data_IF_655813906085
#
_entry.id   IF_655813906085
#
_cell.length_a   1.000
_cell.length_b   1.000
_cell.length_c   1.000
_cell.angle_alpha   90.00
_cell.angle_beta   90.00
_cell.angle_gamma   90.00
#
_symmetry.space_group_name_H-M   'P 1'
#
loop_
_entity.id
_entity.type
_entity.pdbx_description
1 polymer ?
#
# COMPACT_ATOMS: atom_id res chain seq x y z
N UNK A 1 -3.35 -53.30 4.78
CA UNK A 1 -3.94 -52.33 5.41
C UNK A 1 -3.97 -51.30 6.42
N UNK A 2 -3.80 -51.83 7.77
CA UNK A 2 -3.16 -50.64 8.88
C UNK A 2 -2.68 -49.69 8.68
N UNK A 3 -0.65 -50.80 8.00
CA UNK A 3 0.34 -49.44 7.60
C UNK A 3 -0.28 -48.74 6.53
N UNK A 4 -1.08 -48.66 5.44
CA UNK A 4 -1.54 -48.30 4.51
C UNK A 4 -2.23 -46.74 5.43
N UNK A 5 -3.44 -47.36 6.33
CA UNK A 5 -3.59 -45.77 7.02
C UNK A 5 -3.13 -45.19 7.61
N UNK A 6 -2.25 -45.68 8.54
CA UNK A 6 -1.18 -44.99 9.31
C UNK A 6 -0.31 -43.84 8.57
N UNK A 7 -0.05 -44.83 7.36
CA UNK A 7 0.95 -43.24 6.52
C UNK A 7 -0.05 -42.86 5.50
N UNK A 8 -1.38 -42.91 5.41
CA UNK A 8 -2.47 -41.70 5.03
C UNK A 8 -2.39 -40.66 6.09
N UNK A 9 -2.75 -41.17 7.13
CA UNK A 9 -2.97 -40.07 8.46
C UNK A 9 -1.55 -39.03 8.60
N UNK A 10 -0.45 -39.88 8.65
CA UNK A 10 0.76 -39.05 8.33
C UNK A 10 1.00 -38.00 7.63
N UNK A 11 0.51 -38.35 6.26
CA UNK A 11 0.53 -37.84 5.28
C UNK A 11 -0.11 -36.43 4.90
N UNK A 12 -1.51 -36.86 5.67
CA UNK A 12 -2.81 -35.61 5.58
C UNK A 12 -2.09 -35.09 7.13
N UNK A 13 -1.69 -35.24 7.82
CA UNK A 13 -1.30 -34.65 9.49
C UNK A 13 -0.37 -33.59 8.46
N UNK A 14 1.01 -34.15 7.74
CA UNK A 14 1.82 -32.90 7.36
C UNK A 14 1.40 -32.02 6.08
N UNK A 15 0.00 -32.36 5.39
CA UNK A 15 -0.68 -31.47 4.39
C UNK A 15 -0.96 -30.36 5.39
N UNK A 16 -1.74 -30.42 6.34
CA UNK A 16 -2.44 -30.24 7.45
C UNK A 16 -1.62 -28.73 8.10
N UNK A 17 -0.06 -29.49 8.06
CA UNK A 17 0.89 -28.43 8.94
C UNK A 17 1.45 -27.30 7.72
N UNK A 18 1.38 -27.91 6.81
CA UNK A 18 1.93 -27.50 5.28
C UNK A 18 0.89 -26.37 5.35
N UNK A 19 0.12 -26.47 4.83
CA UNK A 19 -1.37 -25.49 4.71
C UNK A 19 -1.15 -24.42 5.96
N UNK A 20 -0.76 -24.83 7.55
CA UNK A 20 -1.14 -24.10 8.01
C UNK A 20 0.16 -22.74 8.12
N UNK A 21 1.54 -23.31 7.70
CA UNK A 21 2.33 -22.64 7.52
C UNK A 21 2.35 -21.46 6.13
N UNK A 22 1.93 -22.02 5.10
CA UNK A 22 1.55 -21.25 3.84
C UNK A 22 0.55 -19.99 4.34
N UNK A 23 -0.21 -20.28 5.28
CA UNK A 23 -1.35 -19.14 6.06
C UNK A 23 -0.93 -18.45 6.92
N UNK A 24 0.59 -18.72 7.60
CA UNK A 24 0.99 -17.85 8.07
C UNK A 24 2.10 -17.04 7.26
N UNK A 25 2.92 -17.80 6.71
CA UNK A 25 3.54 -17.10 5.48
C UNK A 25 2.68 -16.04 4.90
N UNK A 26 1.33 -16.19 3.97
CA UNK A 26 0.93 -15.20 3.61
C UNK A 26 0.20 -14.25 4.16
N UNK A 27 0.22 -14.43 5.87
CA UNK A 27 -0.90 -13.16 6.59
C UNK A 27 0.69 -12.11 6.67
N UNK A 28 1.48 -12.75 7.21
CA UNK A 28 2.74 -11.59 7.54
C UNK A 28 2.96 -11.23 6.40
N UNK A 29 3.05 -11.66 4.68
CA UNK A 29 3.25 -10.83 3.53
C UNK A 29 2.33 -9.90 3.61
N UNK A 30 0.69 -10.08 3.87
CA UNK A 30 -0.26 -8.87 3.69
C UNK A 30 -0.21 -7.82 4.84
N UNK A 31 0.47 -8.02 6.19
CA UNK A 31 0.66 -7.73 7.22
C UNK A 31 2.04 -6.59 6.65
N UNK A 32 2.81 -7.35 6.55
CA UNK A 32 4.24 -6.27 5.74
C UNK A 32 3.40 -5.03 4.86
N UNK A 33 2.73 -5.55 3.95
CA UNK A 33 1.82 -4.49 2.82
C UNK A 33 1.41 -3.54 3.11
N UNK A 34 0.57 -4.22 4.54
CA UNK A 34 -0.38 -2.88 5.50
C UNK A 34 0.78 -1.92 6.13
N UNK A 35 1.48 -2.36 6.54
CA UNK A 35 2.92 -1.24 7.05
C UNK A 35 3.64 -0.47 6.28
N UNK A 36 3.99 -1.12 5.01
CA UNK A 36 4.43 -0.51 4.01
C UNK A 36 3.93 0.69 3.12
N UNK A 37 2.18 0.31 3.49
CA UNK A 37 1.38 1.79 2.74
C UNK A 37 1.20 2.25 4.22
N UNK A 38 1.05 2.24 4.98
CA UNK A 38 1.39 3.27 6.26
C UNK A 38 2.42 3.87 6.12
N UNK A 39 3.70 3.78 5.78
CA UNK A 39 4.72 4.59 5.50
C UNK A 39 5.03 5.43 4.37
N UNK A 40 4.09 5.33 3.54
CA UNK A 40 4.26 6.24 2.38
C UNK A 40 4.19 7.87 2.87
N UNK A 41 3.47 7.99 3.38
CA UNK A 41 3.10 9.45 4.22
C UNK A 41 4.10 9.54 4.85
N UNK A 42 5.09 9.11 5.69
CA UNK A 42 6.32 9.66 6.70
C UNK A 42 6.93 11.08 6.32
N UNK A 43 7.47 11.23 5.01
CA UNK A 43 7.57 12.41 4.66
C UNK A 43 6.74 13.58 4.28
N UNK A 44 5.20 13.37 4.59
CA UNK A 44 4.78 14.55 4.03
C UNK A 44 4.63 15.62 4.71
N UNK A 45 5.69 15.31 5.97
CA UNK A 45 5.25 17.29 6.81
C UNK A 45 6.09 18.19 6.50
N UNK A 46 5.22 19.13 6.05
CA UNK A 46 6.24 20.36 5.97
C UNK A 46 5.81 21.77 6.55
N UNK A 47 6.65 22.95 6.96
CA UNK A 47 6.14 23.95 8.14
C UNK A 47 5.50 25.08 6.89
N UNK A 48 4.23 25.23 7.42
CA UNK A 48 3.01 26.17 6.46
C UNK A 48 2.90 27.09 7.58
N UNK A 49 3.15 28.38 7.01
CA UNK A 49 2.91 29.27 8.11
C UNK A 49 3.04 29.27 9.54
N UNK A 50 4.76 28.71 9.78
CA UNK A 50 5.16 28.59 10.86
C UNK A 50 4.41 27.53 11.93
N UNK A 51 3.06 26.17 10.95
CA UNK A 51 2.79 25.20 11.64
C UNK A 51 3.28 23.94 10.97
N UNK A 52 3.77 23.00 11.91
CA UNK A 52 3.40 21.42 11.37
C UNK A 52 2.39 21.06 10.53
N UNK A 53 2.53 20.65 9.24
CA UNK A 53 1.61 20.44 8.34
C UNK A 53 1.90 19.17 8.05
N UNK A 54 0.79 17.83 8.03
CA UNK A 54 1.15 16.71 7.51
C UNK A 54 0.59 16.86 6.22
N UNK A 55 1.10 16.58 4.98
CA UNK A 55 0.11 17.49 3.77
C UNK A 55 -0.50 16.06 2.84
N UNK A 56 -0.14 14.62 3.63
CA UNK A 56 -0.40 13.39 3.01
C UNK A 56 -0.55 12.37 4.20
N UNK A 57 -2.01 12.01 4.29
CA UNK A 57 -1.95 11.28 5.69
C UNK A 57 -3.07 9.94 5.11
N UNK A 58 -2.11 8.55 5.23
CA UNK A 58 -2.50 7.24 4.84
C UNK A 58 -3.13 6.75 5.86
N UNK A 59 -3.86 6.41 6.20
CA UNK A 59 -4.33 5.38 7.08
C UNK A 59 -5.09 3.86 6.85
N UNK A 60 -4.22 2.69 7.44
CA UNK A 60 -4.66 1.80 6.83
C UNK A 60 -5.29 1.19 8.51
N UNK A 61 -5.73 -0.10 8.24
CA UNK A 61 -6.29 -1.22 8.97
C UNK A 61 -5.58 -1.25 9.96
N UNK A 62 -6.05 -1.17 11.32
CA UNK A 62 -5.54 -1.38 12.62
C UNK A 62 -5.54 -2.92 12.35
N UNK A 63 -3.45 -3.70 12.18
CA UNK A 63 -3.59 -4.97 12.24
C UNK A 63 -2.85 -6.10 13.51
N UNK A 64 -3.18 -4.94 14.87
CA UNK A 64 -2.73 -5.39 16.11
C UNK A 64 -4.44 -5.98 16.52
N UNK A 65 -5.26 -5.00 16.29
CA UNK A 65 -6.61 -5.40 16.76
C UNK A 65 -7.07 -6.23 15.65
N UNK A 66 -7.21 -6.35 14.26
CA UNK A 66 -8.06 -7.16 13.23
C UNK A 66 -7.37 -8.18 13.29
N UNK A 67 -6.03 -8.53 13.59
CA UNK A 67 -5.69 -9.63 13.17
C UNK A 67 -6.23 -11.11 13.33
N UNK A 68 -6.36 -11.83 14.03
CA UNK A 68 -7.26 -12.45 13.43
C UNK A 68 -8.50 -12.45 12.93
N UNK A 69 -9.33 -11.41 12.52
CA UNK A 69 -10.34 -11.50 11.55
C UNK A 69 -9.74 -11.52 9.84
N UNK A 70 -8.58 -10.86 9.86
CA UNK A 70 -7.91 -10.85 8.90
C UNK A 70 -7.50 -12.34 8.13
N UNK A 71 -6.97 -13.04 9.50
CA UNK A 71 -6.42 -14.36 9.66
C UNK A 71 -7.66 -15.60 9.08
N UNK A 72 -9.00 -15.13 9.33
CA UNK A 72 -10.02 -16.10 9.24
C UNK A 72 -10.49 -15.45 7.57
N UNK A 73 -10.63 -13.93 7.46
CA UNK A 73 -10.13 -13.80 5.77
C UNK A 73 -9.63 -14.49 4.67
N UNK A 74 -8.11 -14.42 5.19
CA UNK A 74 -7.33 -15.30 4.81
C UNK A 74 -7.60 -16.52 4.20
N UNK A 75 -7.85 -17.47 5.43
CA UNK A 75 -8.22 -19.05 5.30
C UNK A 75 -9.11 -18.81 4.07
N UNK A 76 -10.55 -18.08 4.76
CA UNK A 76 -11.78 -18.40 3.81
C UNK A 76 -11.46 -17.75 1.84
N UNK A 77 -10.58 -17.25 1.82
CA UNK A 77 -10.05 -16.98 0.65
C UNK A 77 -9.54 -18.12 -0.10
N UNK A 78 -8.25 -18.33 0.62
CA UNK A 78 -7.61 -20.07 0.25
C UNK A 78 -8.49 -20.82 0.09
N UNK A 79 -9.74 -21.40 0.92
CA UNK A 79 -11.03 -22.11 0.65
C UNK A 79 -11.53 -22.15 -0.42
N UNK A 80 -11.88 -20.39 -0.98
CA UNK A 80 -12.41 -20.90 -2.17
C UNK A 80 -11.19 -21.13 -3.37
N UNK A 81 -9.92 -20.66 -3.24
CA UNK A 81 -8.76 -20.75 -4.32
C UNK A 81 -8.99 -22.27 -4.83
N UNK A 82 -9.14 -22.61 -3.52
CA UNK A 82 -8.49 -24.36 -3.75
C UNK A 82 -9.98 -25.06 -3.98
N UNK A 83 -11.26 -24.62 -3.76
CA UNK A 83 -12.14 -25.10 -4.94
C UNK A 83 -12.25 -24.58 -6.51
N UNK A 84 -12.12 -23.65 -6.87
CA UNK A 84 -11.71 -23.14 -8.23
C UNK A 84 -10.47 -23.61 -8.64
N UNK A 85 -9.70 -23.97 -8.16
CA UNK A 85 -8.42 -24.50 -8.66
C UNK A 85 -8.91 -26.38 -8.73
N UNK A 86 -9.63 -26.79 -8.35
CA UNK A 86 -10.17 -28.22 -8.67
C UNK A 86 -10.86 -28.19 -9.45
N UNK A 87 -11.70 -27.04 -9.69
CA UNK A 87 -12.99 -26.92 -10.58
C UNK A 87 -12.13 -26.61 -12.32
N UNK A 88 -10.94 -25.92 -12.36
CA UNK A 88 -10.01 -25.45 -12.87
C UNK A 88 -9.28 -27.17 -13.86
N UNK A 89 -8.43 -27.42 -12.64
CA UNK A 89 -8.79 -29.15 -13.50
C UNK A 89 -9.04 -29.82 -13.81
N UNK A 90 -10.44 -30.36 -13.33
CA UNK A 90 -11.21 -30.94 -14.01
C UNK A 90 -11.83 -30.64 -15.42
N UNK A 91 -11.78 -29.11 -15.52
CA UNK A 91 -11.89 -28.36 -17.02
C UNK A 91 -11.12 -28.77 -17.83
N UNK A 92 -9.80 -29.47 -17.61
CA UNK A 92 -8.57 -29.57 -18.18
C UNK A 92 -8.00 -27.83 -18.53
N UNK A 93 -8.04 -27.11 -17.29
CA UNK A 93 -7.63 -25.66 -17.37
C UNK A 93 -6.13 -25.83 -16.67
N UNK A 94 -5.23 -24.62 -17.22
CA UNK A 94 -4.18 -24.20 -16.73
C UNK A 94 -3.72 -23.73 -15.03
N UNK A 95 -3.47 -24.72 -14.23
CA UNK A 95 -3.77 -24.20 -12.80
C UNK A 95 -3.03 -23.22 -12.39
N UNK A 96 -1.54 -23.26 -12.98
CA UNK A 96 -0.42 -21.95 -12.86
C UNK A 96 -0.97 -20.82 -13.36
N UNK A 97 -1.30 -20.82 -14.59
CA UNK A 97 -2.04 -19.34 -14.70
C UNK A 97 -3.38 -19.15 -14.07
N UNK A 98 -3.97 -19.98 -13.71
CA UNK A 98 -5.42 -19.34 -12.77
C UNK A 98 -5.24 -19.06 -11.37
N UNK A 99 -3.39 -19.71 -10.67
CA UNK A 99 -3.03 -19.57 -9.29
C UNK A 99 -2.28 -18.01 -9.83
N UNK A 100 -1.64 -17.75 -10.74
CA UNK A 100 -0.60 -16.53 -10.92
C UNK A 100 -2.23 -15.47 -11.13
N UNK A 101 -3.14 -15.47 -11.81
CA UNK A 101 -4.44 -14.62 -11.70
C UNK A 101 -5.10 -14.47 -10.14
N UNK A 102 -5.10 -15.17 -9.51
CA UNK A 102 -5.68 -15.15 -8.29
C UNK A 102 -5.14 -14.39 -6.96
N UNK A 103 -3.61 -15.47 -7.13
CA UNK A 103 -2.83 -14.98 -5.81
C UNK A 103 -1.55 -13.81 -6.37
N UNK A 104 -2.52 -12.55 -6.38
CA UNK A 104 -1.55 -11.57 -6.41
C UNK A 104 -0.96 -10.84 -5.14
N UNK A 105 -0.47 -9.61 -4.88
CA UNK A 105 -0.18 -8.65 -3.98
C UNK A 105 -1.96 -8.03 -3.76
N UNK A 106 -2.13 -7.30 -4.89
CA UNK A 106 -3.28 -6.50 -4.58
C UNK A 106 -4.60 -7.03 -4.35
N UNK A 107 -5.14 -8.91 -4.82
CA UNK A 107 -5.99 -9.80 -4.32
C UNK A 107 -6.06 -9.75 -2.92
N UNK A 108 -4.74 -10.58 -2.87
CA UNK A 108 -4.42 -10.83 -1.18
C UNK A 108 -4.93 -9.78 -0.37
N UNK A 109 -4.22 -8.52 -0.77
CA UNK A 109 -4.93 -7.73 0.58
C UNK A 109 -5.97 -6.72 0.46
N UNK A 110 -6.61 -7.08 -0.78
CA UNK A 110 -7.95 -6.85 -0.90
C UNK A 110 -8.77 -7.74 -0.34
N UNK A 111 -8.57 -8.79 -0.23
CA UNK A 111 -9.33 -10.24 0.47
C UNK A 111 -9.53 -9.87 1.67
N UNK A 112 -7.86 -9.49 2.26
CA UNK A 112 -8.05 -9.34 3.82
C UNK A 112 -8.24 -8.43 4.12
N UNK A 113 -7.43 -7.31 4.28
CA UNK A 113 -7.42 -6.11 4.86
C UNK A 113 -8.96 -5.18 3.82
N UNK A 114 -8.70 -5.76 3.10
CA UNK A 114 -9.47 -4.52 1.91
C UNK A 114 -9.36 -2.97 1.75
N UNK A 115 -9.31 -2.88 0.37
CA UNK A 115 -8.56 -1.40 -0.37
C UNK A 115 -8.82 -0.79 0.36
N UNK A 116 -10.42 -0.75 0.21
CA UNK A 116 -11.81 0.33 0.73
C UNK A 116 -11.21 0.76 2.16
N UNK A 117 -10.49 -0.38 3.00
CA UNK A 117 -9.80 0.39 4.52
C UNK A 117 -9.52 1.33 4.38
N UNK A 118 -8.06 1.72 3.21
CA UNK A 118 -7.59 2.48 3.41
C UNK A 118 -7.74 4.15 3.31
N UNK A 119 -7.86 4.76 3.88
CA UNK A 119 -8.04 6.26 3.90
C UNK A 119 -7.06 7.08 3.87
N UNK A 120 -7.11 7.84 2.50
CA UNK A 120 -6.24 8.75 1.94
C UNK A 120 -7.07 10.21 2.38
N UNK A 121 -5.96 10.90 2.97
CA UNK A 121 -6.47 12.34 3.27
C UNK A 121 -5.49 13.13 2.71
N UNK A 122 -5.62 14.38 2.18
CA UNK A 122 -4.66 15.58 1.68
C UNK A 122 -4.97 16.66 2.22
N UNK A 123 -4.06 18.03 2.50
CA UNK A 123 -4.25 19.14 2.75
C UNK A 123 -4.59 19.93 1.57
N UNK A 124 -5.72 20.81 1.58
CA UNK A 124 -5.62 21.93 0.66
C UNK A 124 -5.16 23.08 1.10
N UNK A 125 -4.34 23.70 0.56
CA UNK A 125 -3.92 25.42 1.30
C UNK A 125 -4.25 26.28 0.38
N UNK A 126 -5.23 27.05 0.91
CA UNK A 126 -6.08 28.00 0.35
C UNK A 126 -5.26 29.23 1.33
N UNK A 127 -5.32 30.72 0.52
CA UNK A 127 -4.96 31.95 0.85
C UNK A 127 -4.37 32.00 2.46
N UNK A 128 -6.08 31.64 3.33
CA UNK A 128 -6.34 32.12 4.36
C UNK A 128 -6.03 31.07 5.75
N UNK A 129 -6.14 30.04 4.74
CA UNK A 129 -6.90 28.34 5.71
C UNK A 129 -6.04 27.18 5.06
N UNK A 130 -6.07 26.43 5.48
CA UNK A 130 -5.74 24.63 5.55
C UNK A 130 -6.83 23.98 5.94
N UNK A 131 -7.71 23.11 4.56
CA UNK A 131 -8.57 21.95 4.39
C UNK A 131 -8.43 21.20 4.49
N UNK A 132 -8.67 19.84 5.34
CA UNK A 132 -8.41 18.67 4.85
C UNK A 132 -9.57 18.53 3.78
N UNK A 133 -9.19 17.43 2.91
CA UNK A 133 -9.70 17.00 2.07
C UNK A 133 -9.97 15.35 1.75
N UNK A 134 -10.70 14.07 1.23
CA UNK A 134 -10.64 13.24 1.00
C UNK A 134 -9.87 12.95 -0.34
N UNK A 135 -9.92 11.81 -0.89
CA UNK A 135 -9.21 11.22 -1.82
C UNK A 135 -9.89 11.58 -3.32
N UNK A 136 -11.53 11.47 -3.00
CA UNK A 136 -12.37 11.72 -3.60
C UNK A 136 -12.66 13.53 -4.06
N UNK A 137 -12.44 14.30 -3.14
CA UNK A 137 -12.75 15.86 -3.23
C UNK A 137 -11.02 16.26 -4.26
N UNK A 138 -9.92 15.39 -3.97
CA UNK A 138 -9.01 15.79 -5.00
C UNK A 138 -9.45 16.52 -6.70
N UNK A 139 -10.20 15.63 -7.23
CA UNK A 139 -10.47 16.19 -8.16
C UNK A 139 -10.73 17.34 -8.68
N UNK A 140 -12.00 17.79 -7.54
CA UNK A 140 -12.73 18.71 -7.41
C UNK A 140 -11.91 20.58 -7.16
N UNK A 141 -10.42 20.26 -7.34
CA UNK A 141 -9.55 21.02 -6.83
C UNK A 141 -9.11 22.44 -8.09
N UNK A 142 -9.26 23.46 -7.74
CA UNK A 142 -8.14 23.78 -9.17
C UNK A 142 -7.00 23.49 -9.47
N UNK A 143 -6.90 24.32 -11.32
CA UNK A 143 -5.61 23.30 -11.18
C UNK A 143 -4.42 23.31 -10.46
N UNK A 144 -3.71 24.23 -10.02
CA UNK A 144 -2.99 24.78 -8.97
C UNK A 144 -3.09 24.16 -7.74
N UNK A 145 -4.03 23.79 -7.23
CA UNK A 145 -4.40 22.80 -5.91
C UNK A 145 -3.90 20.88 -6.10
N UNK A 146 -4.74 20.76 -7.65
CA UNK A 146 -5.10 19.79 -7.90
C UNK A 146 -2.97 19.27 -8.58
N UNK A 147 -2.89 20.10 -8.76
CA UNK A 147 -1.14 20.00 -9.13
C UNK A 147 0.14 20.03 -7.82
N UNK A 148 -0.37 20.71 -6.61
CA UNK A 148 -0.06 20.50 -5.45
C UNK A 148 -0.12 19.16 -4.39
N UNK A 149 -1.73 18.56 -4.98
CA UNK A 149 -1.82 17.33 -4.21
C UNK A 149 -0.92 16.33 -5.22
N UNK A 150 -1.38 16.26 -6.32
CA UNK A 150 -0.07 15.19 -7.48
C UNK A 150 0.90 15.10 -6.95
N UNK A 151 1.62 16.21 -6.74
CA UNK A 151 2.91 16.80 -6.28
C UNK A 151 3.78 15.66 -5.14
N UNK A 152 2.59 16.28 -4.00
CA UNK A 152 2.68 15.66 -2.89
C UNK A 152 2.72 14.41 -2.49
N UNK A 153 1.71 13.38 -2.91
CA UNK A 153 1.89 12.14 -3.56
C UNK A 153 3.34 11.75 -4.21
N UNK A 154 2.95 12.09 -5.60
CA UNK A 154 4.51 11.81 -6.19
C UNK A 154 5.92 11.34 -5.34
N UNK A 155 6.22 12.73 -4.41
CA UNK A 155 7.16 12.82 -4.45
C UNK A 155 7.29 11.94 -2.48
N UNK A 156 6.09 11.70 -2.16
CA UNK A 156 5.94 10.75 -1.07
C UNK A 156 6.54 9.24 -1.26
N UNK A 157 5.84 8.84 -2.66
CA UNK A 157 5.99 7.67 -3.44
C UNK A 157 7.61 7.62 -3.97
N UNK A 158 8.17 8.52 -4.35
CA UNK A 158 9.77 8.54 -4.76
C UNK A 158 10.42 8.53 -3.35
N UNK A 159 10.07 9.25 -2.44
CA UNK A 159 10.51 9.07 -1.28
C UNK A 159 11.04 7.42 -0.56
N UNK A 160 9.33 7.26 -0.36
CA UNK A 160 9.04 5.67 -0.08
C UNK A 160 10.57 4.88 -1.17
N UNK A 161 9.99 4.77 -2.32
CA UNK A 161 11.05 3.49 -3.17
C UNK A 161 12.71 4.06 -2.42
N UNK A 162 13.12 4.72 -2.46
CA UNK A 162 14.12 4.60 -1.95
C UNK A 162 14.87 4.02 -0.77
N UNK A 163 13.70 3.73 0.44
CA UNK A 163 14.02 3.06 0.84
C UNK A 163 14.89 1.68 0.92
N UNK A 164 15.98 1.50 0.42
CA UNK A 164 16.78 0.42 0.27
C UNK A 164 17.15 -0.53 1.28
N UNK A 165 16.39 -1.22 2.30
CA UNK A 165 16.70 -1.64 3.48
C UNK A 165 17.90 -2.60 3.80
N UNK A 166 18.29 -2.83 2.20
CA UNK A 166 19.77 -3.78 1.94
C UNK A 166 20.23 -2.91 2.19
N UNK A 167 20.51 -1.67 1.94
CA UNK A 167 21.72 -0.80 1.64
C UNK A 167 22.49 -0.06 2.79
N UNK A 168 22.89 -0.76 3.50
CA UNK A 168 23.66 -0.20 4.69
C UNK A 168 24.82 0.89 4.34
N UNK A 169 24.85 1.34 3.24
CA UNK A 169 26.23 2.07 3.11
C UNK A 169 25.74 3.23 2.05
N UNK A 170 24.57 3.25 1.53
CA UNK A 170 23.92 4.22 0.90
C UNK A 170 23.74 5.41 2.05
N UNK A 171 24.56 6.63 2.11
CA UNK A 171 24.27 7.80 2.59
C UNK A 171 22.65 8.13 1.98
N UNK A 172 21.90 8.95 2.70
CA UNK A 172 20.54 8.99 2.28
C UNK A 172 21.14 10.60 1.28
N UNK A 173 21.66 10.64 0.49
CA UNK A 173 22.02 11.59 -0.19
C UNK A 173 21.38 11.63 -1.55
N UNK A 174 21.38 10.73 -2.32
CA UNK A 174 20.67 10.35 -3.46
C UNK A 174 19.57 10.81 -4.13
N UNK A 175 19.66 11.92 -4.67
CA UNK A 175 17.95 12.71 -4.72
C UNK A 175 17.73 11.98 -5.74
N UNK A 176 16.44 11.69 -6.18
CA UNK A 176 15.55 11.06 -7.53
C UNK A 176 15.24 12.80 -8.42
N UNK A 177 15.09 12.40 -9.40
CA UNK A 177 14.95 13.61 -10.63
C UNK A 177 13.73 13.47 -10.57
N UNK A 178 12.59 14.68 -10.37
CA UNK A 178 11.05 14.36 -11.06
C UNK A 178 11.21 15.11 -12.24
N UNK A 179 10.89 14.92 -13.09
CA UNK A 179 10.96 15.72 -14.20
C UNK A 179 9.37 16.09 -14.76
N UNK A 180 9.04 17.56 -15.07
CA UNK A 180 7.91 17.71 -14.61
C UNK A 180 7.72 18.65 -16.18
N UNK A 181 6.94 18.75 -17.16
CA UNK A 181 6.22 19.56 -18.15
C UNK A 181 5.69 21.29 -17.47
N UNK A 182 6.46 22.08 -17.70
CA UNK A 182 5.61 23.61 -17.14
C UNK A 182 4.77 23.37 -15.65
N UNK A 183 5.57 22.97 -14.64
CA UNK A 183 5.31 22.98 -13.14
C UNK A 183 4.61 24.21 -12.25
N UNK A 184 5.08 25.27 -12.96
CA UNK A 184 4.67 26.48 -12.43
C UNK A 184 3.36 26.84 -13.35
N UNK A 185 2.85 26.36 -14.37
CA UNK A 185 2.23 27.01 -15.16
C UNK A 185 0.81 27.41 -14.41
N UNK A 186 -0.13 26.57 -13.50
CA UNK A 186 -0.95 26.50 -13.00
C UNK A 186 -0.41 26.72 -11.25
N UNK A 187 0.62 26.76 -10.87
CA UNK A 187 0.80 27.53 -9.92
C UNK A 187 1.18 28.89 -9.39
N UNK A 188 0.89 30.04 -9.91
CA UNK A 188 1.25 31.31 -9.81
C UNK A 188 0.68 31.81 -8.43
N UNK A 189 0.02 30.88 -7.17
CA UNK A 189 0.40 31.75 -5.85
C UNK A 189 1.31 31.27 -5.05
N UNK A 190 1.75 32.12 -4.27
CA UNK A 190 3.15 32.07 -3.35
C UNK A 190 2.37 31.46 -2.51
N UNK A 191 1.03 31.15 -2.08
CA UNK A 191 0.64 29.88 -1.01
C UNK A 191 0.86 28.51 -1.34
N UNK A 192 0.58 28.46 -2.65
CA UNK A 192 0.84 27.10 -3.67
C UNK A 192 2.70 26.79 -3.57
N UNK A 193 3.29 27.62 -4.24
CA UNK A 193 4.64 27.40 -4.50
C UNK A 193 5.70 26.85 -2.81
N UNK A 194 5.53 28.07 -1.82
CA UNK A 194 6.03 27.64 -0.84
C UNK A 194 5.95 25.65 -0.26
N UNK A 195 4.81 25.72 0.12
CA UNK A 195 4.61 24.12 0.31
C UNK A 195 5.09 23.21 -0.70
N UNK A 196 5.53 23.47 -1.98
CA UNK A 196 5.74 22.46 -3.49
C UNK A 196 7.32 22.83 -3.13
N UNK A 197 8.07 23.80 -2.64
CA UNK A 197 9.46 23.75 -2.67
C UNK A 197 9.61 23.10 -1.17
N UNK A 198 8.90 23.16 0.02
CA UNK A 198 9.72 22.34 1.10
C UNK A 198 9.17 21.27 1.09
N UNK A 199 8.28 20.47 0.24
CA UNK A 199 8.37 19.01 0.05
C UNK A 199 9.68 18.63 -1.06
N UNK A 200 9.80 19.40 -2.21
CA UNK A 200 10.45 19.08 -3.01
C UNK A 200 12.30 18.82 -2.07
N UNK A 201 12.34 20.31 -1.30
CA UNK A 201 13.54 19.82 -0.50
C UNK A 201 13.42 18.74 1.06
N UNK A 202 12.43 18.26 1.50
CA UNK A 202 12.54 17.62 2.32
C UNK A 202 12.28 15.80 1.84
N UNK A 203 11.63 15.72 0.57
CA UNK A 203 11.73 14.31 -0.24
C UNK A 203 13.13 14.35 -0.79
N UNK A 204 14.06 15.18 -0.78
CA UNK A 204 15.18 15.49 -1.63
C UNK A 204 15.11 15.22 -3.23
N UNK A 205 13.95 15.69 -3.83
CA UNK A 205 13.66 15.54 -4.76
C UNK A 205 13.91 16.85 -5.95
#
# INVERSE_FOLDING_TARGET
YENQLEKLKIDLAHIDDEQKNLEMMFLEYVEQINANIGMIDKNSTISVRGRSLKMLRIQVPDWETEREHFRLKLHDYFENIVKLGIETIEKNGNLTEFLGRVITTRKLYDNVAGIQNVKIRLYKIEAEREVPISWSEVSANSGGEGFLSAFVILTCLLSYMRRDETDLFTSGEEGKVLVMDNPFAQTNAEHLLKPLIEMAKKTNT
#
